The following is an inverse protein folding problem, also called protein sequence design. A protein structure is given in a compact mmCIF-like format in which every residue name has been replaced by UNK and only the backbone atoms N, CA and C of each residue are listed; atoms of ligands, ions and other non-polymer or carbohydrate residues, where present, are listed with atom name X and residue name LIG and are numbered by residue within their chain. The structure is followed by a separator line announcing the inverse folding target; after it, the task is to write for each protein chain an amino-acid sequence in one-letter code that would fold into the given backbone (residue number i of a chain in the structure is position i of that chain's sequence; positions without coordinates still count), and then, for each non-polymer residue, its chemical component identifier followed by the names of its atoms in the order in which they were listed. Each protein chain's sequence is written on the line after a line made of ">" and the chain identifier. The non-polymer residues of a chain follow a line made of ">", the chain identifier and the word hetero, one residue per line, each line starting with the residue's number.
data_IF_827409874343
#
_entry.id   IF_827409874343
#
_cell.length_a   1.000
_cell.length_b   1.000
_cell.length_c   1.000
_cell.angle_alpha   90.00
_cell.angle_beta   90.00
_cell.angle_gamma   90.00
#
_symmetry.space_group_name_H-M   'P 1'
#
loop_
_entity.id
_entity.type
_entity.pdbx_description
1 polymer ?
#
# COMPACT_ATOMS: atom_id res chain seq x y z
N UNK A 1 6.30 -3.80 7.45
CA UNK A 1 6.76 -2.59 6.76
C UNK A 1 7.38 -2.73 5.60
N UNK A 2 9.03 -3.69 5.65
CA UNK A 2 9.89 -4.14 4.84
C UNK A 2 8.53 -5.55 3.92
N UNK A 3 8.07 -6.51 4.07
CA UNK A 3 7.43 -7.34 3.37
C UNK A 3 6.38 -6.53 2.50
N UNK A 4 6.12 -4.97 2.71
CA UNK A 4 4.92 -4.67 2.10
C UNK A 4 5.57 -3.57 0.98
N UNK A 5 6.40 -3.27 1.63
CA UNK A 5 7.77 -2.41 0.57
C UNK A 5 9.05 -2.62 -0.01
N UNK A 6 9.89 -3.51 0.56
CA UNK A 6 10.36 -4.26 -0.22
C UNK A 6 10.11 -5.81 -0.31
N UNK A 7 9.67 -6.31 -0.84
CA UNK A 7 9.26 -7.76 -0.62
C UNK A 7 10.13 -8.14 -1.71
N UNK A 8 10.32 -7.50 -2.51
CA UNK A 8 10.99 -8.28 -3.92
C UNK A 8 12.19 -7.23 -4.60
N UNK A 9 12.65 -6.63 -3.23
CA UNK A 9 13.79 -5.74 -3.38
C UNK A 9 15.07 -6.87 -3.12
N UNK A 10 14.76 -7.89 -2.55
CA UNK A 10 15.66 -9.29 -2.40
C UNK A 10 15.08 -10.59 -2.29
N UNK A 11 15.36 -11.69 -2.69
CA UNK A 11 14.90 -12.97 -2.07
C UNK A 11 15.34 -12.95 -0.73
N UNK A 12 14.62 -12.85 0.24
CA UNK A 12 15.02 -12.28 2.01
C UNK A 12 16.29 -13.40 2.54
N UNK A 13 15.36 -14.56 1.75
CA UNK A 13 16.53 -16.60 2.52
C UNK A 13 17.84 -15.92 1.81
N UNK A 14 17.52 -16.05 0.14
CA UNK A 14 18.80 -15.65 -0.28
C UNK A 14 19.98 -14.64 0.50
N UNK A 15 19.37 -13.60 1.11
CA UNK A 15 20.10 -12.12 1.29
C UNK A 15 20.55 -12.50 2.55
N UNK A 16 19.88 -13.64 3.82
CA UNK A 16 20.39 -14.25 5.07
C UNK A 16 21.36 -15.31 4.82
N UNK A 17 21.09 -15.31 3.41
CA UNK A 17 22.39 -16.88 3.40
C UNK A 17 23.55 -16.71 2.88
N UNK A 18 23.57 -15.65 2.21
CA UNK A 18 24.59 -15.09 1.60
C UNK A 18 25.23 -14.60 2.67
N UNK A 19 24.82 -13.37 3.24
CA UNK A 19 25.08 -12.64 4.61
C UNK A 19 25.65 -13.57 5.84
N UNK A 20 25.45 -14.66 6.07
CA UNK A 20 25.84 -15.74 7.01
C UNK A 20 27.72 -15.96 6.58
N UNK A 21 28.42 -15.13 5.48
CA UNK A 21 29.68 -15.26 5.70
C UNK A 21 29.99 -14.43 6.36
N UNK A 22 29.41 -13.35 7.24
CA UNK A 22 29.94 -12.20 7.87
C UNK A 22 29.34 -12.66 8.97
N UNK A 23 28.92 -13.58 9.40
CA UNK A 23 28.77 -14.05 10.89
C UNK A 23 29.51 -13.64 11.90
N UNK A 24 30.34 -14.31 11.98
CA UNK A 24 31.25 -14.18 12.86
C UNK A 24 31.79 -12.41 13.30
N UNK A 25 32.07 -11.62 12.15
CA UNK A 25 32.21 -10.52 12.46
C UNK A 25 31.00 -9.88 12.54
N UNK A 26 29.92 -10.10 12.36
CA UNK A 26 28.67 -9.23 13.16
C UNK A 26 28.29 -9.84 14.34
N UNK A 27 28.57 -11.09 14.90
CA UNK A 27 28.68 -11.54 16.03
C UNK A 27 29.35 -10.79 17.15
N UNK A 28 30.66 -10.74 16.51
CA UNK A 28 31.38 -9.43 17.46
C UNK A 28 31.46 -8.18 17.35
N UNK A 29 30.52 -7.57 16.54
CA UNK A 29 29.79 -6.40 16.09
C UNK A 29 29.15 -6.26 17.72
N UNK A 30 28.01 -7.10 17.79
CA UNK A 30 26.74 -6.65 18.06
C UNK A 30 26.89 -6.97 19.67
N UNK A 31 28.13 -8.08 20.26
CA UNK A 31 28.64 -8.91 21.34
C UNK A 31 29.34 -7.36 21.87
N UNK A 32 30.40 -6.72 21.05
CA UNK A 32 30.66 -5.77 21.78
C UNK A 32 30.48 -4.30 22.52
N UNK A 33 29.15 -4.19 22.12
CA UNK A 33 28.15 -2.91 22.04
C UNK A 33 28.00 -2.55 20.61
N UNK A 34 26.65 -2.66 20.16
CA UNK A 34 26.18 -2.17 18.92
C UNK A 34 26.16 -0.87 18.99
N UNK A 35 26.94 0.09 18.14
CA UNK A 35 27.06 1.64 18.02
C UNK A 35 28.22 1.99 19.29
N UNK A 36 29.52 2.16 18.42
CA UNK A 36 30.29 2.72 18.80
C UNK A 36 30.53 4.06 19.36
N UNK A 37 29.63 4.70 19.55
CA UNK A 37 29.17 6.38 19.60
C UNK A 37 29.80 7.24 18.21
N UNK A 38 29.45 6.44 16.87
CA UNK A 38 28.90 7.02 15.19
C UNK A 38 28.03 7.82 15.65
N UNK A 39 28.44 9.38 15.41
CA UNK A 39 27.62 10.19 15.12
C UNK A 39 26.17 9.96 14.36
N UNK A 40 26.34 9.24 12.95
CA UNK A 40 25.45 8.52 11.69
C UNK A 40 24.59 6.91 12.28
N UNK A 41 25.47 6.65 13.67
CA UNK A 41 24.92 5.23 14.35
C UNK A 41 24.52 4.54 12.85
N UNK A 42 23.77 2.96 12.93
CA UNK A 42 24.18 2.00 12.12
C UNK A 42 22.54 1.13 11.86
N UNK A 43 21.54 2.10 11.78
CA UNK A 43 20.28 1.75 11.40
C UNK A 43 20.04 0.90 10.12
N UNK A 44 20.80 0.62 9.66
CA UNK A 44 20.74 -0.60 8.34
C UNK A 44 21.30 -1.35 8.77
N UNK A 45 22.58 -1.84 9.28
CA UNK A 45 23.52 -2.91 9.83
C UNK A 45 22.12 -3.64 10.82
N UNK A 46 21.51 -2.74 12.04
CA UNK A 46 20.26 -3.27 13.02
C UNK A 46 19.21 -3.94 12.16
N UNK A 47 18.53 -3.06 10.78
CA UNK A 47 17.51 -3.33 9.77
C UNK A 47 18.00 -4.88 9.55
N UNK A 48 19.62 -4.78 8.80
CA UNK A 48 19.80 -6.50 7.96
C UNK A 48 19.73 -7.39 9.06
N UNK A 49 20.67 -6.87 9.78
CA UNK A 49 20.68 -8.45 10.85
C UNK A 49 19.90 -8.24 11.62
N UNK A 50 18.49 -7.72 12.28
CA UNK A 50 17.64 -7.62 12.95
C UNK A 50 18.40 -7.93 14.20
N UNK A 51 19.00 -6.71 14.77
CA UNK A 51 20.27 -6.51 15.63
C UNK A 51 20.90 -7.91 16.19
N UNK A 52 21.55 -7.91 15.46
CA UNK A 52 22.16 -9.48 15.87
C UNK A 52 21.49 -10.50 15.98
N UNK A 53 19.90 -10.73 15.85
CA UNK A 53 19.43 -11.99 15.98
C UNK A 53 19.29 -12.85 14.94
N UNK A 54 19.85 -12.02 13.32
CA UNK A 54 19.71 -13.34 12.43
C UNK A 54 21.14 -14.17 12.64
N UNK A 55 22.07 -13.68 13.37
CA UNK A 55 23.11 -14.62 13.42
C UNK A 55 23.20 -16.37 13.95
N UNK A 56 21.93 -16.33 14.82
CA UNK A 56 21.82 -17.30 15.26
C UNK A 56 20.57 -17.97 14.80
N UNK A 57 19.75 -17.27 13.41
CA UNK A 57 18.44 -17.36 13.10
C UNK A 57 18.26 -18.70 12.05
N UNK A 58 19.73 -18.28 11.35
CA UNK A 58 19.73 -19.05 9.87
C UNK A 58 21.14 -19.93 10.10
N UNK A 59 20.88 -21.16 9.69
CA UNK A 59 22.27 -22.27 9.57
C UNK A 59 23.16 -21.81 9.19
N UNK A 60 24.20 -22.43 9.58
CA UNK A 60 25.79 -22.37 9.59
C UNK A 60 25.73 -23.21 8.33
N UNK A 61 27.02 -22.29 7.00
CA UNK A 61 27.05 -23.37 5.61
C UNK A 61 27.97 -24.19 6.09
N UNK A 62 28.13 -25.23 5.43
CA UNK A 62 28.86 -26.43 6.03
C UNK A 62 30.26 -26.20 5.21
N UNK A 63 30.30 -25.22 4.25
CA UNK A 63 31.52 -24.82 3.67
C UNK A 63 31.71 -23.89 3.56
N UNK A 64 31.19 -22.62 5.05
CA UNK A 64 32.08 -21.50 5.56
C UNK A 64 33.24 -21.40 5.08
N UNK A 65 33.77 -22.31 6.12
CA UNK A 65 35.21 -22.59 6.87
C UNK A 65 36.16 -22.35 5.26
N UNK A 66 35.61 -22.86 3.99
CA UNK A 66 36.30 -22.94 2.87
C UNK A 66 36.62 -21.47 2.32
N UNK A 67 35.64 -20.68 2.61
CA UNK A 67 35.51 -19.41 2.28
C UNK A 67 36.17 -17.99 3.07
N UNK A 68 36.37 -18.64 4.28
CA UNK A 68 37.02 -17.97 5.12
C UNK A 68 38.38 -17.25 4.92
N UNK A 69 39.12 -17.55 3.75
CA UNK A 69 40.87 -17.01 3.37
C UNK A 69 40.47 -16.52 2.14
N UNK A 70 41.10 -15.76 2.20
CA UNK A 70 41.32 -15.49 0.51
C UNK A 70 42.83 -16.47 -0.39
N UNK A 71 42.15 -16.60 -1.99
CA UNK A 71 42.75 -17.65 -2.40
C UNK A 71 43.96 -16.93 -3.08
N UNK A 72 45.23 -17.46 -3.37
CA UNK A 72 46.75 -16.82 -3.53
C UNK A 72 45.70 -16.78 -5.56
N UNK A 73 46.59 -16.35 -6.38
CA UNK A 73 45.87 -15.96 -7.65
C UNK A 73 46.90 -15.26 -9.06
N UNK A 74 47.48 -15.74 -9.98
CA UNK A 74 48.29 -15.17 -10.67
C UNK A 74 47.44 -14.56 -11.84
N UNK A 75 46.43 -14.60 -11.71
CA UNK A 75 45.71 -13.80 -12.70
C UNK A 75 45.68 -12.12 -12.67
N UNK A 76 46.14 -11.46 -14.05
CA UNK A 76 46.48 -9.76 -13.57
C UNK A 76 44.57 -9.96 -13.37
N UNK A 77 44.59 -8.70 -12.20
CA UNK A 77 43.46 -8.22 -11.50
C UNK A 77 43.60 -7.05 -11.27
N UNK A 78 42.92 -6.15 -11.63
CA UNK A 78 42.67 -4.93 -11.05
C UNK A 78 41.68 -4.82 -10.19
N UNK A 79 41.81 -3.89 -8.63
CA UNK A 79 41.31 -3.78 -7.41
C UNK A 79 40.92 -2.44 -7.87
N UNK A 80 39.34 -1.36 -7.98
CA UNK A 80 39.09 -0.51 -7.77
C UNK A 80 38.10 -0.09 -6.69
N UNK A 81 38.46 1.16 -5.78
CA UNK A 81 38.18 1.60 -4.65
C UNK A 81 37.79 2.86 -4.53
N UNK A 82 37.26 3.61 -3.67
CA UNK A 82 37.07 5.28 -3.87
C UNK A 82 37.82 5.42 -2.31
N UNK A 83 38.00 6.51 -2.33
CA UNK A 83 38.37 7.01 -0.75
C UNK A 83 37.41 7.46 0.25
N UNK A 84 35.98 6.99 -0.21
CA UNK A 84 34.83 7.41 0.86
C UNK A 84 33.94 6.36 0.56
N UNK A 85 34.66 4.89 0.01
CA UNK A 85 33.76 3.32 0.11
C UNK A 85 33.72 3.18 1.59
N UNK A 86 32.31 2.74 2.01
CA UNK A 86 32.36 2.97 3.82
C UNK A 86 32.01 1.03 3.47
N UNK A 87 31.38 0.75 2.26
CA UNK A 87 30.61 -0.60 2.39
C UNK A 87 31.92 -1.54 2.26
N UNK A 88 32.31 -1.69 1.33
CA UNK A 88 34.15 -2.33 1.35
C UNK A 88 35.38 -1.28 1.08
N UNK A 89 35.87 -0.94 2.16
CA UNK A 89 36.62 0.19 2.43
C UNK A 89 38.07 -0.46 1.30
N UNK A 90 38.52 0.30 0.61
CA UNK A 90 39.90 0.33 -0.03
C UNK A 90 40.92 -0.37 0.69
N UNK A 91 41.47 0.18 1.83
CA UNK A 91 42.50 -0.41 2.58
C UNK A 91 42.46 -2.22 2.95
N UNK A 92 40.92 -2.40 2.90
CA UNK A 92 40.56 -3.83 3.56
C UNK A 92 41.03 -4.61 2.33
N UNK A 93 41.07 -4.17 0.87
CA UNK A 93 41.77 -4.75 -0.79
C UNK A 93 42.95 -4.61 -0.55
N UNK A 94 43.57 -3.58 0.23
CA UNK A 94 45.23 -3.39 0.41
C UNK A 94 46.28 -4.06 0.86
N UNK A 95 45.02 -4.50 2.53
CA UNK A 95 45.91 -5.46 3.37
C UNK A 95 45.47 -6.87 3.21
N UNK A 96 44.46 -7.24 2.88
CA UNK A 96 43.33 -8.66 2.72
C UNK A 96 43.97 -8.90 1.77
N UNK A 97 43.52 -8.73 0.95
CA UNK A 97 43.26 -8.94 -0.64
C UNK A 97 44.65 -8.63 -1.47
N UNK A 98 45.12 -7.99 -2.07
CA UNK A 98 46.22 -7.62 -3.06
C UNK A 98 47.13 -8.80 -2.49
N UNK A 99 47.70 -8.81 -0.79
CA UNK A 99 48.61 -9.63 -0.70
C UNK A 99 48.70 -11.27 -1.39
N UNK A 100 47.90 -11.35 -2.18
CA UNK A 100 47.29 -13.03 -2.70
C UNK A 100 47.18 -12.38 -4.02
N UNK A 101 47.24 -11.40 -4.75
CA UNK A 101 47.39 -11.11 -5.79
C UNK A 101 48.78 -10.78 -6.43
N UNK A 102 49.58 -11.50 -6.96
CA UNK A 102 51.04 -10.81 -7.31
C UNK A 102 50.76 -9.93 -8.28
N UNK A 103 50.02 -10.32 -9.12
CA UNK A 103 49.80 -9.45 -10.44
C UNK A 103 48.41 -8.64 -10.14
N UNK A 104 48.52 -8.02 -9.23
CA UNK A 104 47.05 -7.14 -8.46
C UNK A 104 47.51 -6.03 -8.83
N UNK A 105 46.84 -5.08 -9.31
CA UNK A 105 46.93 -3.62 -9.54
C UNK A 105 45.54 -3.21 -8.27
N UNK A 106 46.11 -2.04 -7.89
CA UNK A 106 44.96 -1.50 -6.47
C UNK A 106 45.10 -0.31 -7.00
N UNK A 107 43.91 0.81 -7.84
CA UNK A 107 43.60 1.97 -7.98
C UNK A 107 42.52 2.46 -6.68
N UNK A 108 43.02 3.92 -6.30
CA UNK A 108 41.84 4.15 -4.77
C UNK A 108 41.53 5.36 -5.45
N UNK A 109 40.51 5.80 -5.65
CA UNK A 109 39.98 7.08 -6.41
C UNK A 109 39.70 8.10 -5.69
N UNK A 110 39.81 9.19 -5.97
CA UNK A 110 39.66 10.54 -4.77
C UNK A 110 37.93 10.55 -4.84
N UNK A 111 37.52 10.59 -3.21
CA UNK A 111 35.94 11.09 -3.42
C UNK A 111 34.96 10.44 -3.65
N UNK A 112 35.34 9.28 -4.37
CA UNK A 112 34.43 8.21 -5.04
C UNK A 112 34.25 7.16 -3.97
N UNK A 113 32.77 6.90 -3.79
CA UNK A 113 31.96 6.23 -2.88
C UNK A 113 31.85 4.69 -3.19
N UNK A 114 30.90 3.99 -3.15
CA UNK A 114 30.75 2.26 -3.99
C UNK A 114 30.67 1.87 -4.73
N UNK A 115 30.22 1.09 -5.90
CA UNK A 115 30.57 0.83 -6.86
C UNK A 115 29.67 1.90 -7.73
N UNK A 116 28.20 2.27 -7.79
CA UNK A 116 27.73 3.90 -8.21
C UNK A 116 28.31 4.70 -9.10
N UNK A 117 28.63 4.92 -7.84
CA UNK A 117 30.61 6.44 -8.11
C UNK A 117 31.10 5.78 -9.28
N UNK A 118 31.29 4.62 -8.88
CA UNK A 118 32.77 4.78 -10.43
C UNK A 118 31.95 4.72 -11.78
N UNK A 119 31.12 3.95 -11.87
CA UNK A 119 30.28 3.67 -13.04
C UNK A 119 29.51 5.46 -13.73
N UNK A 120 28.93 6.08 -12.49
CA UNK A 120 28.16 7.59 -12.99
C UNK A 120 29.56 8.62 -13.21
N UNK A 121 30.26 8.14 -11.95
CA UNK A 121 31.44 9.96 -12.05
C UNK A 121 32.42 9.67 -13.36
N UNK A 122 32.29 10.46 -14.19
CA UNK A 122 33.22 10.78 -15.59
C UNK A 122 33.44 9.60 -15.84
N UNK A 123 32.20 8.73 -17.26
CA UNK A 123 32.11 7.61 -17.61
C UNK A 123 33.13 7.43 -18.25
N UNK A 124 33.87 8.30 -19.09
CA UNK A 124 35.33 8.04 -19.78
C UNK A 124 35.89 7.37 -19.24
N UNK A 125 36.50 8.06 -18.01
CA UNK A 125 37.44 7.81 -17.49
C UNK A 125 37.36 6.50 -16.93
N UNK A 126 36.19 5.88 -16.33
CA UNK A 126 36.42 4.24 -15.98
C UNK A 126 36.37 3.70 -17.31
N UNK A 127 35.75 3.96 -18.52
CA UNK A 127 36.01 3.47 -19.47
C UNK A 127 37.40 3.40 -19.65
N UNK A 128 38.47 4.49 -19.94
CA UNK A 128 39.46 4.46 -20.11
C UNK A 128 40.59 3.21 -19.33
N UNK A 129 40.13 3.72 -18.12
CA UNK A 129 41.25 2.59 -16.88
C UNK A 129 40.60 1.03 -17.44
N UNK A 130 39.16 0.92 -17.29
CA UNK A 130 39.21 -1.03 -17.59
C UNK A 130 39.74 -1.09 -19.04
N UNK A 131 39.37 -0.16 -20.34
CA UNK A 131 39.89 -0.91 -21.28
C UNK A 131 41.23 -0.99 -21.42
N UNK A 132 41.93 0.05 -20.80
CA UNK A 132 43.69 0.24 -20.56
C UNK A 132 44.14 -0.94 -20.05
N UNK A 133 43.42 -1.41 -18.89
CA UNK A 133 44.23 -2.46 -18.01
C UNK A 133 43.89 -3.59 -18.97
N UNK A 134 42.81 -3.87 -19.56
CA UNK A 134 42.38 -5.34 -20.47
C UNK A 134 43.43 -5.23 -21.24
N UNK A 135 43.63 -4.29 -22.44
CA UNK A 135 44.21 -4.35 -23.15
C UNK A 135 45.76 -4.75 -23.32
N UNK A 136 46.40 -3.72 -21.67
CA UNK A 136 47.64 -3.84 -21.86
C UNK A 136 48.48 -3.86 -20.15
N UNK A 137 47.20 -4.94 -19.92
CA UNK A 137 47.49 -4.91 -18.19
C UNK A 137 48.00 -3.72 -17.02
N UNK A 138 48.02 -2.53 -17.76
CA UNK A 138 48.54 -0.98 -17.03
C UNK A 138 47.03 -0.39 -16.78
N UNK A 139 47.29 0.19 -15.72
CA UNK A 139 46.37 1.69 -15.16
C UNK A 139 46.77 2.59 -15.58
N UNK A 140 45.49 3.21 -16.23
CA UNK A 140 45.43 4.72 -16.56
C UNK A 140 44.33 5.44 -15.66
N UNK A 141 44.84 6.06 -15.07
CA UNK A 141 43.51 7.01 -14.15
C UNK A 141 43.75 8.58 -14.60
N UNK A 142 44.38 8.99 -16.09
CA UNK A 142 45.06 10.17 -16.59
C UNK A 142 43.74 10.98 -16.59
N UNK A 143 42.50 10.28 -16.64
CA UNK A 143 40.79 11.09 -17.20
C UNK A 143 40.12 11.32 -15.60
N UNK A 144 40.88 10.57 -14.61
CA UNK A 144 39.94 10.81 -13.71
C UNK A 144 40.66 12.60 -12.93
N UNK A 145 39.00 13.28 -12.81
CA UNK A 145 39.36 14.47 -11.98
C UNK A 145 39.35 14.08 -10.45
N UNK A 146 40.07 15.06 -9.07
CA UNK A 146 39.07 14.82 -7.73
C UNK A 146 38.27 14.89 -7.72
N UNK A 147 36.66 13.92 -7.29
CA UNK A 147 35.70 14.35 -7.20
C UNK A 147 35.12 14.79 -5.72
N UNK A 148 34.66 16.06 -6.08
CA UNK A 148 34.05 17.37 -4.94
C UNK A 148 32.71 16.69 -4.24
N UNK A 149 32.76 16.54 -2.55
CA UNK A 149 31.76 15.87 -2.44
C UNK A 149 30.75 16.78 -2.20
N UNK A 150 29.19 16.93 -2.72
CA UNK A 150 28.33 17.44 -2.27
C UNK A 150 27.22 16.98 -0.59
N UNK A 151 27.30 18.08 -0.15
CA UNK A 151 26.24 17.69 1.22
C UNK A 151 24.89 17.96 0.57
N UNK A 152 24.56 18.56 -0.70
CA UNK A 152 23.13 19.09 -1.13
C UNK A 152 22.70 17.25 -1.26
N UNK A 153 21.87 17.18 -0.17
CA UNK A 153 21.74 15.50 -0.41
C UNK A 153 19.99 15.76 -1.05
N UNK A 154 19.58 14.75 -1.94
CA UNK A 154 18.23 14.45 -1.87
C UNK A 154 17.17 13.88 -1.33
N UNK A 155 15.70 14.02 -1.25
CA UNK A 155 14.73 14.14 0.13
C UNK A 155 15.35 12.42 0.55
N UNK A 156 15.61 12.46 1.90
CA UNK A 156 15.90 11.64 2.77
C UNK A 156 14.83 10.33 2.95
N UNK A 157 15.22 9.00 2.76
CA UNK A 157 14.34 8.25 3.65
C UNK A 157 13.50 8.88 4.65
N UNK A 158 14.13 8.88 5.23
CA UNK A 158 13.67 9.37 6.54
C UNK A 158 12.90 10.92 6.24
N UNK A 159 13.19 11.50 5.26
CA UNK A 159 11.81 12.68 5.03
C UNK A 159 10.82 11.68 4.16
N UNK A 160 11.08 10.84 3.10
CA UNK A 160 9.98 10.24 2.57
C UNK A 160 8.85 9.36 3.31
N UNK A 161 9.67 8.67 4.79
CA UNK A 161 8.85 8.12 5.54
C UNK A 161 8.03 9.22 6.22
N UNK A 162 8.61 10.27 6.76
CA UNK A 162 7.54 11.23 7.42
C UNK A 162 6.68 11.76 6.30
N UNK A 163 7.32 12.37 5.56
CA UNK A 163 5.31 12.59 3.88
C UNK A 163 4.98 11.24 4.07
N UNK A 164 5.17 9.91 4.07
CA UNK A 164 4.07 8.48 3.50
C UNK A 164 3.44 8.65 5.26
N UNK A 165 3.97 8.85 6.56
CA UNK A 165 3.54 8.58 7.67
C UNK A 165 2.29 10.32 7.76
N UNK A 166 2.74 11.22 7.17
CA UNK A 166 1.63 12.42 7.58
C UNK A 166 0.66 12.28 6.23
N UNK A 167 0.85 11.54 4.79
CA UNK A 167 -0.40 11.23 3.98
C UNK A 167 -0.92 10.12 4.79
N UNK A 168 -0.51 8.70 5.49
CA UNK A 168 -1.36 7.97 6.27
C UNK A 168 -2.51 8.71 7.24
N UNK A 169 -1.67 10.03 8.10
CA UNK A 169 -2.45 10.20 9.16
C UNK A 169 -3.66 11.29 8.47
N UNK A 170 -2.94 11.72 7.27
CA UNK A 170 -3.86 12.85 6.73
C UNK A 170 -5.49 12.21 6.58
N UNK A 171 -5.35 10.93 5.40
CA UNK A 171 -6.39 10.45 4.80
C UNK A 171 -7.33 9.84 6.12
N UNK A 172 -6.56 8.62 7.15
CA UNK A 172 -6.95 8.39 8.21
C UNK A 172 -7.98 9.31 8.98
N UNK A 173 -7.63 10.55 9.10
CA UNK A 173 -8.63 11.64 9.46
C UNK A 173 -9.32 12.54 8.67
N UNK A 174 -9.26 12.14 7.29
CA UNK A 174 -10.36 12.60 6.19
C UNK A 174 -11.51 11.63 6.20
N UNK A 175 -11.41 10.54 6.46
CA UNK A 175 -12.02 9.32 6.37
C UNK A 175 -12.64 9.37 7.72
N UNK A 176 -12.40 9.13 8.80
CA UNK A 176 -13.19 9.57 10.09
C UNK A 176 -14.14 10.94 10.40
N UNK A 177 -13.64 12.38 9.39
CA UNK A 177 -14.23 13.10 9.43
C UNK A 177 -15.22 13.25 8.79
N UNK A 178 -15.30 12.37 7.22
CA UNK A 178 -16.35 11.97 6.64
C UNK A 178 -17.38 11.35 7.01
N UNK A 179 -17.03 10.52 7.63
CA UNK A 179 -18.00 9.73 8.25
C UNK A 179 -18.61 10.27 9.56
N UNK A 180 -18.50 11.18 10.85
CA UNK A 180 -18.58 12.14 11.33
C UNK A 180 -19.65 12.66 10.73
N UNK A 181 -19.33 13.51 9.52
CA UNK A 181 -20.18 14.43 8.57
C UNK A 181 -21.28 13.99 8.16
N UNK A 182 -21.32 13.06 7.40
CA UNK A 182 -22.21 12.10 6.95
C UNK A 182 -23.65 11.77 7.99
N UNK A 183 -22.83 11.21 9.29
CA UNK A 183 -23.82 10.28 10.38
C UNK A 183 -24.24 12.23 11.02
N UNK A 184 -23.46 13.22 11.33
CA UNK A 184 -23.76 14.67 11.38
C UNK A 184 -25.46 14.87 10.86
N UNK A 185 -25.19 14.40 9.65
CA UNK A 185 -26.08 15.22 8.14
C UNK A 185 -27.41 14.42 8.48
N UNK A 186 -26.90 13.11 8.63
CA UNK A 186 -28.42 12.00 9.01
C UNK A 186 -29.27 12.25 10.00
N UNK A 187 -28.67 13.03 11.32
CA UNK A 187 -28.94 13.12 12.29
C UNK A 187 -29.83 14.40 12.17
N UNK A 188 -28.80 15.30 11.88
CA UNK A 188 -30.02 16.65 11.69
C UNK A 188 -31.27 17.00 10.65
N UNK A 189 -30.94 16.30 9.28
CA UNK A 189 -31.80 16.07 8.13
C UNK A 189 -32.83 15.22 7.89
N UNK A 190 -32.60 13.96 8.67
CA UNK A 190 -33.07 12.47 8.87
C UNK A 190 -32.57 11.82 7.59
N UNK A 191 -32.39 12.47 6.65
CA UNK A 191 -31.50 11.67 5.55
C UNK A 191 -30.51 12.28 4.74
N UNK A 192 -29.34 11.32 4.04
CA UNK A 192 -28.81 11.97 3.08
C UNK A 192 -29.41 12.35 1.82
N UNK A 193 -29.38 13.66 1.81
CA UNK A 193 -30.04 14.14 0.62
C UNK A 193 -29.42 13.13 -1.15
N UNK A 194 -30.19 13.47 -2.22
CA UNK A 194 -29.71 12.39 -3.37
C UNK A 194 -28.49 12.90 -3.75
N UNK A 195 -27.96 14.38 -3.95
CA UNK A 195 -27.03 14.50 -4.01
C UNK A 195 -25.53 13.61 -2.98
N UNK A 196 -25.71 14.21 -2.11
CA UNK A 196 -25.04 13.40 -0.89
C UNK A 196 -24.62 12.11 -1.44
N UNK A 197 -25.99 11.14 -0.77
CA UNK A 197 -26.24 9.71 -1.09
C UNK A 197 -25.30 9.40 -2.33
N UNK A 198 -25.31 10.03 -3.69
CA UNK A 198 -24.58 9.73 -4.30
C UNK A 198 -23.10 9.49 -4.59
N UNK A 199 -22.35 10.58 -4.06
CA UNK A 199 -21.36 11.07 -3.29
C UNK A 199 -20.90 10.40 -2.59
N UNK A 200 -21.31 10.22 -1.43
CA UNK A 200 -21.12 9.14 -0.60
C UNK A 200 -20.85 7.56 -1.00
N UNK A 201 -22.28 6.64 -1.84
CA UNK A 201 -21.67 5.97 -2.28
C UNK A 201 -20.69 5.46 -3.59
N UNK A 202 -20.22 6.76 -4.61
CA UNK A 202 -18.81 6.87 -5.22
C UNK A 202 -17.95 7.25 -4.60
N UNK A 203 -17.26 8.47 -4.41
CA UNK A 203 -16.27 8.81 -4.04
C UNK A 203 -15.81 8.91 -2.69
N UNK A 204 -16.71 8.86 -1.97
CA UNK A 204 -16.12 9.03 -0.06
C UNK A 204 -16.23 7.25 0.20
N UNK A 205 -16.90 6.39 -0.38
CA UNK A 205 -15.92 4.89 -0.05
C UNK A 205 -14.75 5.17 -0.34
N UNK A 206 -14.02 5.64 -1.33
CA UNK A 206 -12.86 5.23 -1.86
C UNK A 206 -12.05 5.97 -0.54
N UNK A 207 -12.27 6.81 -0.50
CA UNK A 207 -11.55 7.48 1.66
C UNK A 207 -11.93 6.96 2.42
N UNK A 208 -13.10 6.32 2.83
CA UNK A 208 -13.14 5.26 3.81
C UNK A 208 -12.49 4.22 4.22
N UNK A 209 -12.23 3.60 2.41
CA UNK A 209 -11.77 2.11 2.54
C UNK A 209 -9.71 2.59 2.57
N UNK A 210 -9.80 3.31 2.33
CA UNK A 210 -8.10 3.99 2.06
C UNK A 210 -7.95 4.27 3.54
N UNK A 211 -9.14 5.26 3.88
CA UNK A 211 -8.01 5.91 5.23
C UNK A 211 -8.91 5.04 6.41
N UNK A 212 -9.70 4.09 6.22
CA UNK A 212 -9.45 3.48 7.30
C UNK A 212 -8.45 2.17 7.26
N UNK A 213 -7.91 1.49 6.35
CA UNK A 213 -6.73 0.98 5.99
C UNK A 213 -5.65 1.52 6.78
N UNK A 214 -5.09 2.76 5.98
CA UNK A 214 -4.15 3.63 6.83
C UNK A 214 -4.38 3.56 8.63
N UNK A 215 -6.11 4.13 9.02
CA UNK A 215 -5.66 4.52 10.26
C UNK A 215 -6.07 2.99 11.16
N UNK A 216 -6.21 1.34 10.47
CA UNK A 216 -5.74 0.40 11.39
C UNK A 216 -4.52 0.05 11.14
N UNK A 217 -3.67 0.53 10.04
CA UNK A 217 -2.03 -0.01 10.14
C UNK A 217 -1.35 1.09 10.99
N UNK A 218 -1.83 2.58 11.39
CA UNK A 218 -1.36 3.29 11.73
C UNK A 218 -0.96 2.33 13.77
N UNK A 219 -2.59 2.10 13.86
CA UNK A 219 -2.76 1.60 14.99
C UNK A 219 -1.97 0.15 15.53
N UNK A 220 -1.63 -0.79 14.87
CA UNK A 220 -1.27 -2.14 13.98
C UNK A 220 0.01 -1.81 14.58
N UNK A 221 0.68 -0.72 13.63
CA UNK A 221 2.19 -0.39 13.79
C UNK A 221 2.47 0.61 15.46
N UNK A 222 1.96 1.09 15.94
CA UNK A 222 1.84 1.24 17.47
C UNK A 222 1.66 0.63 18.70
N UNK A 223 0.75 -0.37 18.67
CA UNK A 223 0.01 -0.73 19.50
C UNK A 223 0.44 -2.20 19.18
N UNK A 224 0.77 -2.67 18.28
CA UNK A 224 1.33 -4.10 17.80
C UNK A 224 2.03 -4.49 16.76
N UNK A 225 3.28 -4.05 17.06
CA UNK A 225 4.39 -3.63 15.88
C UNK A 225 4.85 -5.57 15.49
N UNK A 226 4.49 -6.48 15.84
CA UNK A 226 4.73 -7.79 15.52
C UNK A 226 3.69 -8.41 14.75
N UNK A 227 2.40 -7.59 14.65
CA UNK A 227 1.79 -7.99 13.78
C UNK A 227 1.61 -7.35 12.31
N UNK A 228 1.68 -8.33 11.95
CA UNK A 228 1.90 -8.13 10.04
C UNK A 228 1.22 -7.33 9.36
N UNK A 229 1.23 -5.92 8.35
CA UNK A 229 0.31 -5.58 8.15
C UNK A 229 0.08 -6.27 6.44
N UNK A 230 0.44 -7.38 6.41
CA UNK A 230 -0.16 -7.86 5.54
C UNK A 230 -0.89 -9.45 5.81
N UNK A 231 -1.60 -8.82 6.92
CA UNK A 231 -2.35 -10.21 7.36
C UNK A 231 -3.79 -9.75 6.31
N UNK A 232 -4.30 -10.70 6.00
CA UNK A 232 -5.68 -10.70 5.24
C UNK A 232 -6.87 -10.32 5.97
N UNK A 233 -6.99 -10.80 7.40
CA UNK A 233 -7.98 -9.83 8.27
C UNK A 233 -7.80 -8.66 8.38
N UNK A 234 -6.35 -7.43 8.62
CA UNK A 234 -6.61 -6.41 8.51
C UNK A 234 -6.40 -5.98 7.22
N UNK A 235 -6.23 -6.74 5.91
CA UNK A 235 -6.71 -6.33 4.97
C UNK A 235 -7.98 -6.22 4.35
N UNK A 236 -8.61 -7.13 4.87
CA UNK A 236 -10.58 -7.01 4.56
C UNK A 236 -11.13 -6.14 5.59
N UNK A 237 -10.58 -6.42 6.78
CA UNK A 237 -11.44 -6.04 7.75
C UNK A 237 -11.45 -4.59 7.62
N UNK A 238 -10.11 -3.91 7.70
CA UNK A 238 -10.06 -2.41 7.96
C UNK A 238 -10.65 -1.44 7.02
N UNK A 239 -10.25 -1.75 5.73
CA UNK A 239 -11.28 -0.67 4.73
C UNK A 239 -12.66 -0.76 4.85
N UNK A 240 -13.62 -2.41 4.72
CA UNK A 240 -14.35 -3.03 4.48
C UNK A 240 -15.38 -2.39 5.53
N UNK A 241 -15.34 -2.44 6.94
CA UNK A 241 -15.79 -1.78 8.00
C UNK A 241 -16.55 -0.37 7.59
N UNK A 242 -15.27 0.84 7.41
CA UNK A 242 -15.52 1.80 7.55
C UNK A 242 -16.50 2.07 6.22
N UNK A 243 -16.57 1.26 5.27
CA UNK A 243 -17.45 1.50 4.03
C UNK A 243 -18.68 1.05 3.99
N UNK A 244 -18.73 -0.13 4.87
CA UNK A 244 -19.95 -0.72 5.26
C UNK A 244 -20.63 0.53 6.13
N UNK A 245 -20.06 1.30 7.49
CA UNK A 245 -20.73 2.08 7.76
C UNK A 245 -21.09 3.52 7.00
N UNK A 246 -20.03 3.76 5.60
CA UNK A 246 -20.44 4.45 5.03
C UNK A 246 -21.88 4.87 4.05
N UNK A 247 -21.84 3.36 3.53
CA UNK A 247 -22.73 2.83 3.12
C UNK A 247 -24.21 2.73 3.77
N UNK A 248 -24.13 2.56 4.93
CA UNK A 248 -25.47 2.51 6.18
C UNK A 248 -25.64 3.51 6.30
N UNK A 249 -25.20 4.84 6.50
CA UNK A 249 -25.42 6.02 6.79
C UNK A 249 -25.69 6.56 5.45
N UNK A 250 -25.65 6.37 4.37
CA UNK A 250 -26.06 6.98 3.13
C UNK A 250 -27.11 6.38 2.69
N UNK A 251 -28.17 5.15 3.17
CA UNK A 251 -29.19 4.75 2.90
C UNK A 251 -30.18 5.03 4.00
N UNK A 252 -29.68 4.95 5.26
CA UNK A 252 -31.04 4.92 6.18
C UNK A 252 -31.39 6.20 6.09
N UNK A 253 -32.78 6.62 6.61
CA UNK A 253 -34.04 7.26 7.12
C UNK A 253 -34.26 7.06 8.45
N UNK A 254 -34.39 8.71 8.80
CA UNK A 254 -34.78 8.65 10.33
C UNK A 254 -35.67 7.91 10.29
N UNK A 255 -37.43 7.80 9.25
CA UNK A 255 -38.51 7.52 9.77
C UNK A 255 -38.48 6.21 9.12
N UNK A 256 -37.49 5.40 9.02
CA UNK A 256 -37.68 3.78 8.91
C UNK A 256 -37.51 3.26 10.37
N UNK A 257 -38.25 2.35 10.38
CA UNK A 257 -38.42 1.12 11.13
C UNK A 257 -37.09 0.80 11.88
N UNK A 258 -37.35 -0.11 12.98
CA UNK A 258 -35.29 -0.54 13.42
C UNK A 258 -35.23 -1.55 13.16
N UNK A 259 -36.53 -2.63 12.44
CA UNK A 259 -36.21 -4.09 11.47
C UNK A 259 -35.87 -3.47 9.82
N UNK A 260 -36.11 -2.26 9.29
CA UNK A 260 -35.36 -1.55 8.70
C UNK A 260 -33.83 -1.40 8.40
N UNK A 261 -33.87 -1.22 9.22
CA UNK A 261 -32.64 -0.12 9.71
C UNK A 261 -31.94 -1.03 10.27
N UNK A 262 -31.94 -2.50 11.00
CA UNK A 262 -30.96 -3.29 10.94
C UNK A 262 -30.50 -3.96 10.06
N UNK A 263 -31.71 -4.37 9.20
CA UNK A 263 -31.36 -5.23 7.47
C UNK A 263 -30.62 -4.52 7.00
N UNK A 264 -30.24 -3.60 7.10
CA UNK A 264 -29.81 -2.22 5.82
C UNK A 264 -28.32 -2.47 6.55
N UNK A 265 -28.42 -2.09 7.74
CA UNK A 265 -26.69 -2.55 8.52
C UNK A 265 -26.17 -3.92 8.23
N UNK A 266 -26.93 -4.56 8.66
CA UNK A 266 -26.42 -6.18 8.05
C UNK A 266 -26.37 -6.51 6.50
N UNK A 267 -27.00 -5.81 5.89
CA UNK A 267 -26.63 -6.39 4.33
C UNK A 267 -25.42 -5.36 4.18
N UNK A 268 -25.46 -4.06 4.06
CA UNK A 268 -24.33 -2.86 4.14
C UNK A 268 -23.11 -4.16 4.97
N UNK A 269 -23.03 -4.13 5.87
CA UNK A 269 -21.34 -5.31 6.51
C UNK A 269 -21.21 -6.43 5.93
N UNK A 270 -22.07 -7.31 5.38
CA UNK A 270 -22.09 -8.31 4.88
C UNK A 270 -22.00 -8.32 3.51
N UNK A 271 -22.36 -7.62 2.61
CA UNK A 271 -21.82 -7.27 1.23
C UNK A 271 -20.20 -6.48 0.93
N UNK A 272 -20.12 -5.74 1.83
CA UNK A 272 -18.53 -5.21 2.05
C UNK A 272 -17.49 -5.78 2.25
N UNK A 273 -18.10 -6.96 3.38
CA UNK A 273 -16.99 -8.08 3.61
C UNK A 273 -16.64 -9.06 2.87
N UNK A 274 -17.36 -9.38 2.05
CA UNK A 274 -17.77 -10.15 0.88
C UNK A 274 -17.01 -10.08 -0.26
N UNK A 275 -17.54 -8.71 -0.38
CA UNK A 275 -16.84 -7.77 -1.69
C UNK A 275 -15.29 -7.84 -1.33
N UNK A 276 -14.97 -7.18 -0.53
CA UNK A 276 -13.69 -6.68 0.30
C UNK A 276 -12.71 -8.22 0.36
N UNK A 277 -13.45 -9.57 0.74
CA UNK A 277 -12.80 -10.46 0.73
C UNK A 277 -12.34 -10.93 -0.92
N UNK A 278 -13.42 -11.04 -1.72
CA UNK A 278 -13.58 -11.07 -3.13
C UNK A 278 -12.07 -10.16 -3.58
N UNK A 279 -12.32 -8.58 -3.34
CA UNK A 279 -11.35 -7.77 -4.02
C UNK A 279 -10.15 -7.99 -3.35
N UNK A 280 -9.75 -8.16 -2.10
CA UNK A 280 -8.90 -8.67 -1.99
C UNK A 280 -7.83 -10.12 -2.59
N UNK A 281 -8.70 -11.18 -2.93
CA UNK A 281 -7.99 -12.48 -3.37
C UNK A 281 -7.09 -12.27 -5.04
N UNK A 282 -7.95 -11.16 -5.42
CA UNK A 282 -8.23 -10.87 -6.74
C UNK A 282 -6.43 -10.24 -7.17
N UNK A 283 -5.85 -10.06 -6.20
CA UNK A 283 -4.63 -8.93 -6.54
C UNK A 283 -3.59 -9.27 -5.38
N UNK A 284 -2.34 -8.78 -5.35
CA UNK A 284 -1.32 -9.64 -4.57
C UNK A 284 -0.71 -7.50 -3.84
N UNK A 285 -0.35 -7.71 -3.15
CA UNK A 285 0.39 -6.36 -2.35
C UNK A 285 -0.27 -5.38 -2.01
N UNK A 286 0.09 -4.13 -2.44
CA UNK A 286 -0.72 -2.36 -2.56
C UNK A 286 -1.88 -2.86 -3.50
N UNK A 287 -1.63 -3.16 -4.82
CA UNK A 287 -2.91 -3.63 -5.17
C UNK A 287 -3.80 -4.24 -4.97
N UNK A 288 -3.82 -5.20 -3.85
CA UNK A 288 -4.84 -5.47 -3.55
C UNK A 288 -5.81 -4.65 -2.49
N UNK A 289 -5.36 -4.01 -1.64
CA UNK A 289 -6.15 -2.88 -0.87
C UNK A 289 -7.13 -1.94 -1.88
N UNK A 290 -6.20 -2.03 -3.22
CA UNK A 290 -7.30 -0.85 -3.62
C UNK A 290 -8.20 -1.77 -4.71
N UNK A 291 -8.74 -3.15 -4.78
CA UNK A 291 -9.48 -3.79 -5.52
C UNK A 291 -10.26 -4.32 -4.13
N UNK A 292 -9.49 -4.39 -2.95
CA UNK A 292 -10.16 -4.80 -1.95
C UNK A 292 -11.37 -3.64 -1.59
N UNK A 293 -10.94 -2.47 -1.56
CA UNK A 293 -11.73 -1.15 -1.24
C UNK A 293 -13.20 -1.06 -3.00
N UNK A 294 -12.20 -1.30 -3.42
CA UNK A 294 -14.00 -1.14 -4.82
C UNK A 294 -14.97 -2.47 -4.50
N UNK A 295 -14.01 -4.02 -4.29
CA UNK A 295 -14.89 -4.70 -3.98
C UNK A 295 -15.88 -4.55 -3.20
N UNK A 296 -15.27 -3.98 -1.63
CA UNK A 296 -16.25 -3.41 -0.66
C UNK A 296 -17.17 -2.90 -1.22
N UNK A 297 -16.67 -1.55 -1.60
CA UNK A 297 -18.18 -0.93 -2.22
C UNK A 297 -18.62 -1.56 -2.95
N UNK A 298 -18.84 -1.80 -4.09
CA UNK A 298 -19.94 -2.87 -5.38
C UNK A 298 -20.28 -3.74 -4.71
N UNK A 299 -19.88 -4.75 -3.02
CA UNK A 299 -20.85 -5.44 -2.92
C UNK A 299 -21.73 -4.78 -1.43
N UNK A 300 -21.15 -4.02 -0.94
CA UNK A 300 -22.06 -3.36 0.07
C UNK A 300 -23.39 -2.43 -0.89
N UNK A 301 -23.14 -2.05 -2.19
CA UNK A 301 -24.29 -1.39 -2.61
C UNK A 301 -25.08 -2.10 -3.34
N UNK A 302 -24.59 -3.39 -3.67
CA UNK A 302 -24.97 -3.96 -4.50
C UNK A 302 -26.28 -5.24 -3.25
N UNK A 303 -25.85 -4.95 -2.25
CA UNK A 303 -26.62 -6.17 -1.20
C UNK A 303 -27.58 -4.82 -0.64
N UNK A 304 -27.63 -3.50 -0.75
CA UNK A 304 -28.35 -2.27 -0.50
C UNK A 304 -29.71 -2.17 -1.17
N UNK A 305 -29.09 -2.20 -2.65
CA UNK A 305 -29.71 -2.77 -3.66
C UNK A 305 -31.22 -3.76 -3.44
N UNK A 306 -30.57 -5.19 -3.09
CA UNK A 306 -31.31 -5.77 -3.04
C UNK A 306 -32.38 -5.72 -1.94
N UNK A 307 -32.03 -5.09 -1.00
CA UNK A 307 -32.65 -4.94 0.60
C UNK A 307 -34.16 -3.90 0.20
N UNK A 308 -33.38 -2.87 -0.87
CA UNK A 308 -34.30 -1.89 -1.41
C UNK A 308 -35.35 -2.60 -2.25
N UNK A 309 -35.48 -3.20 -3.14
CA UNK A 309 -35.92 -4.51 -3.79
C UNK A 309 -37.09 -4.95 -3.34
N UNK A 310 -36.44 -6.01 -2.40
CA UNK A 310 -37.24 -7.46 -1.50
C UNK A 310 -38.40 -5.99 -0.48
N UNK A 311 -38.09 -5.20 -0.39
CA UNK A 311 -39.20 -3.90 0.42
C UNK A 311 -40.39 -3.54 -0.37
N UNK A 312 -39.75 -3.08 -1.39
CA UNK A 312 -40.47 -2.71 -2.54
C UNK A 312 -41.43 -3.63 -2.87
N UNK A 313 -41.11 -4.91 -3.07
CA UNK A 313 -42.31 -6.21 -3.74
C UNK A 313 -43.11 -6.55 -2.45
N UNK A 314 -42.64 -6.53 -1.20
CA UNK A 314 -43.19 -6.60 0.08
C UNK A 314 -44.74 -5.96 0.05
N UNK A 315 -44.09 -4.41 -0.10
CA UNK A 315 -44.68 -3.54 0.25
C UNK A 315 -46.17 -3.40 -0.87
N UNK A 316 -46.14 -4.42 -1.89
CA UNK A 316 -46.91 -4.55 -3.09
C UNK A 316 -47.72 -5.25 -3.12
N UNK A 317 -47.16 -6.96 -2.34
CA UNK A 317 -48.19 -7.41 -1.97
C UNK A 317 -48.84 -7.44 -1.15
N UNK A 318 -48.88 -6.32 -0.32
CA UNK A 318 -49.97 -6.35 0.51
C UNK A 318 -51.11 -5.04 0.28
N UNK A 319 -50.31 -4.57 -0.35
CA UNK A 319 -51.68 -3.27 -0.75
C UNK A 319 -52.91 -3.81 -1.75
N UNK A 320 -52.70 -4.42 -2.25
CA UNK A 320 -53.26 -5.44 -3.93
C UNK A 320 -53.64 -6.78 -3.61
N UNK A 321 -54.45 -7.13 -2.74
CA UNK A 321 -55.69 -7.62 -3.60
C UNK A 321 -57.19 -7.17 -3.89
N UNK A 322 -56.80 -7.21 -5.23
CA UNK A 322 -57.95 -6.16 -6.05
C UNK A 322 -59.22 -6.71 -6.36
N UNK A 323 -58.90 -8.63 -5.87
CA UNK A 323 -60.36 -9.06 -5.36
C UNK A 323 -60.78 -9.44 -4.12
N UNK A 324 -60.42 -8.75 -2.73
CA UNK A 324 -61.62 -8.16 -2.03
C UNK A 324 -62.14 -7.11 -2.37
N UNK A 325 -61.95 -5.74 -3.45
CA UNK A 325 -62.67 -4.63 -3.37
C UNK A 325 -64.32 -5.06 -4.35
N UNK A 326 -64.06 -5.78 -4.76
CA UNK A 326 -64.67 -6.10 -6.03
C UNK A 326 -66.27 -7.20 -5.53
N UNK A 327 -65.84 -7.60 -4.41
CA UNK A 327 -66.82 -8.17 -3.45
C UNK A 327 -68.32 -7.92 -3.04
N UNK A 328 -67.99 -6.07 -2.78
CA UNK A 328 -69.72 -5.37 -2.40
C UNK A 328 -69.53 -4.49 -3.82
N UNK A 329 -70.47 -4.71 -4.85
CA UNK A 329 -70.55 -3.62 -5.77
C UNK A 329 -72.44 -4.05 -5.61
N UNK A 330 -73.03 -3.44 -5.17
CA UNK A 330 -74.40 -3.27 -5.11
C UNK A 330 -75.27 -3.34 -6.70
N UNK A 331 -76.02 -4.08 -6.67
CA UNK A 331 -76.93 -4.51 -8.39
C UNK A 331 -77.41 -2.83 -9.10
N UNK A 332 -77.04 -3.79 -10.51
CA UNK A 332 -77.23 -2.12 -11.45
C UNK A 332 -78.67 -1.82 -11.29
N UNK A 333 -78.87 -0.54 -10.97
CA UNK A 333 -80.49 0.25 -11.71
C UNK A 333 -80.32 0.72 -12.71
N UNK A 334 -80.94 0.25 -13.86
CA UNK A 334 -81.12 0.28 -15.32
C UNK A 334 -81.12 1.81 -15.39
N UNK A 335 -81.18 2.45 -16.99
CA UNK A 335 -80.37 3.43 -16.95
C UNK A 335 -81.66 4.42 -17.53
N UNK A 336 -81.41 5.70 -17.18
CA UNK A 336 -82.24 7.01 -17.64
C UNK A 336 -81.58 7.38 -18.90
N UNK A 337 -82.08 7.93 -19.69
CA UNK A 337 -81.28 8.80 -21.11
C UNK A 337 -81.59 10.32 -20.98
N UNK A 338 -80.80 11.21 -20.73
CA UNK A 338 -80.99 12.42 -21.15
C UNK A 338 -79.78 13.36 -21.84
N UNK A 339 -79.74 13.43 -23.27
CA UNK A 339 -79.18 14.49 -24.37
C UNK A 339 -77.95 15.70 -23.82
N UNK A 340 -77.13 15.52 -24.64
CA UNK A 340 -77.03 16.27 -25.73
C UNK A 340 -76.14 17.62 -24.76
N UNK A 341 -75.22 18.19 -24.60
CA UNK A 341 -74.68 19.54 -25.36
C UNK A 341 -73.49 19.63 -25.63
N UNK A 342 -73.80 20.34 -26.90
CA UNK A 342 -72.05 20.68 -27.71
C UNK A 342 -71.16 21.79 -27.06
N UNK A 343 -70.15 21.87 -27.62
CA UNK A 343 -68.78 23.27 -27.23
C UNK A 343 -67.33 22.35 -27.38
N UNK A 344 -66.67 22.17 -28.25
CA UNK A 344 -66.08 23.11 -29.22
C UNK A 344 -64.62 23.56 -28.68
N UNK A 345 -63.61 23.20 -29.35
CA UNK A 345 -62.66 24.57 -29.92
C UNK A 345 -61.73 24.80 -28.65
N UNK A 346 -60.25 24.46 -28.79
CA UNK A 346 -59.04 25.36 -29.20
C UNK A 346 -57.93 25.01 -29.52
N UNK A 347 -57.19 24.51 -30.44
CA UNK A 347 -55.72 24.87 -30.86
C UNK A 347 -54.86 25.32 -29.24
N UNK A 348 -53.55 24.55 -29.55
CA UNK A 348 -52.50 25.01 -28.83
C UNK A 348 -50.82 24.34 -28.98
N UNK A 349 -50.53 24.40 -30.22
CA UNK A 349 -49.14 23.88 -30.39
C UNK A 349 -48.45 24.62 -30.17
N UNK A 350 -47.27 24.40 -29.64
CA UNK A 350 -45.95 25.37 -29.08
C UNK A 350 -44.42 24.13 -28.91
N UNK A 351 -43.88 23.80 -30.38
CA UNK A 351 -42.62 23.08 -30.57
C UNK A 351 -41.33 24.74 -30.08
N UNK A 352 -40.15 24.51 -29.36
CA UNK A 352 -39.00 24.78 -29.33
C UNK A 352 -38.37 26.04 -28.63
N UNK A 353 -37.04 26.26 -28.75
CA UNK A 353 -35.87 25.40 -28.99
C UNK A 353 -35.72 25.05 -27.99
#
# INVERSE_FOLDING_TARGET
>A
MANLTLPQSFTWGEFASIGMADAQPVERYFSSGADRGSIIGNPLAEFLWGAGGLVHAWPANPGENQYTSVQNSNVPTLLIGGTLDFETPAQNATKELLPHLPNGHQVILSGLGHVDDFDAYEPSASTQLLTTFYATGQVDTSRYTPNVVSFATSPTQAAIAKDILGFMMGLAALAALSLLWVGLRVRKHGAAGRKTSVATRTIVLLVLGLGGWFGAALVVLTLWPALSLSSELLGILAPSVPIALGLYLAWTHRDWDRATKSLGLLAATAGALLGGWFGFTATSGLSALVTTTIGAAAGGNLALIAVSLFRERSARGHGNDPAATYAVAPAPVSPAAHAAHHGDAHHGSAEGP
#
